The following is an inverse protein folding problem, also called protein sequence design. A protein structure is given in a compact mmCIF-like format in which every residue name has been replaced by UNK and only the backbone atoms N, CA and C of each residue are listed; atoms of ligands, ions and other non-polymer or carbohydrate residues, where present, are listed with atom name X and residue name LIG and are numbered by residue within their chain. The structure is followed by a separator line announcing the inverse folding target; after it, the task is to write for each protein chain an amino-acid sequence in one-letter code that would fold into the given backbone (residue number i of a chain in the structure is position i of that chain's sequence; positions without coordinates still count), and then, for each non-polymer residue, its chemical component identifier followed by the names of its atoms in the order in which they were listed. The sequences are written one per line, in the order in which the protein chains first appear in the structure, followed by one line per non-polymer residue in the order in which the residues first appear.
data_IF_102300287932
#
_entry.id   IF_102300287932
#
_cell.length_a   1.000
_cell.length_b   1.000
_cell.length_c   1.000
_cell.angle_alpha   90.00
_cell.angle_beta   90.00
_cell.angle_gamma   90.00
#
_symmetry.space_group_name_H-M   'P 1'
#
loop_
_entity.id
_entity.type
_entity.pdbx_description
1 polymer ?
#
# COMPACT_ATOMS: atom_id res chain seq x y z
N UNK A 1 -29.08 -23.75 -48.79
CA UNK A 1 -27.44 -23.82 -48.67
C UNK A 1 -27.08 -22.88 -48.92
N UNK A 2 -26.28 -21.62 -48.29
CA UNK A 2 -26.02 -20.30 -48.69
C UNK A 2 -24.64 -19.85 -50.06
N UNK A 3 -24.87 -19.70 -50.66
CA UNK A 3 -23.82 -19.42 -51.69
C UNK A 3 -22.54 -18.48 -51.29
N UNK A 4 -21.50 -18.91 -50.80
CA UNK A 4 -21.02 -17.86 -50.11
C UNK A 4 -20.31 -17.06 -51.80
N UNK A 5 -20.60 -16.39 -52.57
CA UNK A 5 -19.97 -15.61 -53.70
C UNK A 5 -18.66 -14.84 -53.20
N UNK A 6 -17.26 -15.25 -53.54
CA UNK A 6 -16.09 -14.54 -53.33
C UNK A 6 -16.39 -13.47 -54.97
N UNK A 7 -16.30 -12.41 -54.91
CA UNK A 7 -15.90 -10.90 -55.35
C UNK A 7 -14.19 -10.78 -56.39
N UNK A 8 -14.02 -11.70 -57.56
CA UNK A 8 -13.46 -11.20 -58.19
C UNK A 8 -13.50 -9.37 -59.48
N UNK A 9 -12.45 -9.04 -59.29
CA UNK A 9 -12.28 -7.79 -60.36
C UNK A 9 -10.84 -8.38 -61.04
N UNK A 10 -11.51 -8.29 -62.09
CA UNK A 10 -9.89 -8.31 -62.96
C UNK A 10 -9.25 -9.88 -62.60
N UNK A 11 -9.96 -10.51 -62.32
CA UNK A 11 -9.39 -12.44 -61.92
C UNK A 11 -8.34 -12.15 -60.55
N UNK A 12 -8.29 -11.08 -59.84
CA UNK A 12 -7.61 -11.30 -58.57
C UNK A 12 -8.89 -10.72 -57.33
N UNK A 13 -8.64 -11.77 -56.39
CA UNK A 13 -9.17 -12.02 -55.51
C UNK A 13 -9.40 -10.67 -54.71
N UNK A 14 -10.88 -10.20 -54.65
CA UNK A 14 -11.21 -9.42 -53.89
C UNK A 14 -11.19 -9.40 -52.37
N UNK A 15 -10.04 -9.52 -51.64
CA UNK A 15 -10.44 -9.23 -50.26
C UNK A 15 -11.55 -8.19 -49.65
N UNK A 16 -12.76 -7.46 -50.14
CA UNK A 16 -13.48 -6.88 -49.35
C UNK A 16 -13.41 -7.43 -48.01
N UNK A 17 -12.60 -5.71 -47.35
CA UNK A 17 -12.75 -5.22 -45.58
C UNK A 17 -13.75 -5.58 -45.71
N UNK A 18 -14.54 -6.46 -45.06
CA UNK A 18 -16.07 -6.33 -44.54
C UNK A 18 -15.15 -5.97 -42.86
N UNK A 19 -16.53 -5.25 -43.28
CA UNK A 19 -16.76 -4.52 -41.86
C UNK A 19 -16.88 -5.50 -41.04
N UNK A 20 -16.33 -5.35 -39.87
CA UNK A 20 -17.13 -6.58 -38.60
C UNK A 20 -18.70 -7.14 -38.78
N UNK A 21 -19.55 -5.84 -39.28
CA UNK A 21 -21.00 -5.96 -39.35
C UNK A 21 -21.15 -6.79 -40.22
N UNK A 22 -20.57 -7.29 -40.93
CA UNK A 22 -20.92 -8.05 -42.47
C UNK A 22 -20.37 -9.52 -42.74
N UNK A 23 -19.84 -9.74 -41.71
CA UNK A 23 -19.26 -10.99 -41.03
C UNK A 23 -20.71 -11.80 -40.15
N UNK A 24 -21.65 -12.91 -40.74
CA UNK A 24 -22.12 -13.60 -40.19
C UNK A 24 -22.10 -14.59 -39.00
N UNK A 25 -22.43 -14.75 -37.97
CA UNK A 25 -22.34 -15.64 -36.87
C UNK A 25 -21.58 -15.45 -35.52
N UNK A 26 -21.02 -14.15 -35.58
CA UNK A 26 -20.16 -13.92 -34.59
C UNK A 26 -20.95 -13.26 -33.50
N UNK A 27 -21.95 -13.38 -33.31
CA UNK A 27 -22.66 -12.72 -32.11
C UNK A 27 -22.21 -13.86 -30.88
N UNK A 28 -21.95 -12.88 -29.96
CA UNK A 28 -21.12 -13.36 -28.86
C UNK A 28 -19.94 -13.86 -28.78
N UNK A 29 -19.59 -14.02 -29.75
CA UNK A 29 -17.71 -14.94 -30.25
C UNK A 29 -17.18 -13.21 -29.96
N UNK A 30 -17.53 -11.87 -30.16
CA UNK A 30 -16.71 -10.89 -29.91
C UNK A 30 -17.12 -10.05 -29.13
N UNK A 31 -15.78 -9.35 -28.37
CA UNK A 31 -16.80 -8.14 -27.53
C UNK A 31 -16.50 -7.05 -28.63
N UNK A 32 -17.27 -5.92 -28.14
CA UNK A 32 -17.86 -4.29 -28.64
C UNK A 32 -17.20 -3.29 -27.56
N UNK A 33 -16.21 -2.06 -28.79
CA UNK A 33 -15.69 -1.14 -28.24
C UNK A 33 -16.91 -0.26 -27.47
N UNK A 34 -18.21 -0.32 -27.83
CA UNK A 34 -19.48 0.43 -27.12
C UNK A 34 -20.42 -0.33 -26.84
N UNK A 35 -21.11 -0.06 -25.47
CA UNK A 35 -22.08 -0.58 -24.80
C UNK A 35 -21.94 -1.62 -23.86
N UNK A 36 -22.90 -1.73 -23.39
CA UNK A 36 -23.19 -2.54 -22.24
C UNK A 36 -22.96 -4.16 -22.93
N UNK A 37 -21.94 -4.98 -22.04
CA UNK A 37 -21.74 -6.60 -22.08
C UNK A 37 -21.62 -7.53 -21.35
N UNK A 38 -22.00 -8.75 -21.15
CA UNK A 38 -21.24 -9.57 -20.19
C UNK A 38 -20.06 -10.35 -21.01
N UNK A 39 -19.03 -10.77 -20.17
CA UNK A 39 -17.90 -11.30 -21.37
C UNK A 39 -17.51 -12.48 -19.65
N UNK A 40 -17.42 -13.45 -20.33
CA UNK A 40 -17.12 -14.72 -19.38
C UNK A 40 -15.78 -15.05 -19.61
N UNK A 41 -15.19 -15.97 -19.08
CA UNK A 41 -13.62 -16.82 -19.18
C UNK A 41 -12.86 -15.91 -18.79
N UNK A 42 -11.43 -16.07 -18.04
CA UNK A 42 -10.47 -15.40 -17.77
C UNK A 42 -9.56 -14.51 -19.17
N UNK A 43 -9.35 -13.50 -18.63
CA UNK A 43 -8.69 -12.64 -19.49
C UNK A 43 -7.80 -12.04 -19.63
N UNK A 44 -6.63 -12.25 -20.25
CA UNK A 44 -5.23 -12.26 -19.93
C UNK A 44 -4.43 -10.46 -20.80
N UNK A 45 -4.23 -9.67 -20.24
CA UNK A 45 -3.94 -8.05 -20.87
C UNK A 45 -2.62 -8.21 -20.90
N UNK A 46 -1.75 -8.75 -22.33
CA UNK A 46 -0.60 -8.32 -22.22
C UNK A 46 0.27 -6.95 -22.13
N UNK A 47 -0.58 -5.63 -22.43
CA UNK A 47 -0.17 -4.93 -22.22
C UNK A 47 -0.53 -3.94 -20.28
N UNK A 48 -1.52 -4.70 -19.86
CA UNK A 48 -1.94 -4.45 -18.92
C UNK A 48 -3.52 -3.40 -18.76
N UNK A 49 -4.58 -4.19 -18.15
CA UNK A 49 -6.13 -2.99 -18.04
C UNK A 49 -5.59 -1.83 -17.41
N UNK A 50 -6.13 -1.00 -18.29
CA UNK A 50 -6.81 0.32 -18.00
C UNK A 50 -8.10 0.56 -17.86
N UNK A 51 -8.56 1.54 -16.63
CA UNK A 51 -9.77 2.07 -16.90
C UNK A 51 -9.75 3.53 -17.05
N UNK A 52 -10.21 3.72 -17.53
CA UNK A 52 -10.15 5.84 -18.00
C UNK A 52 -8.64 6.01 -18.35
N UNK A 53 -8.31 5.08 -19.16
CA UNK A 53 -6.68 5.73 -19.08
C UNK A 53 -5.34 5.49 -18.21
N UNK A 54 -5.99 5.32 -17.06
CA UNK A 54 -5.35 4.98 -16.16
C UNK A 54 -4.98 2.93 -15.40
N UNK A 55 -3.96 2.76 -15.33
CA UNK A 55 -4.11 1.54 -15.37
C UNK A 55 -4.97 1.13 -14.01
N UNK A 56 -5.27 -0.37 -14.18
CA UNK A 56 -6.26 -1.32 -12.95
C UNK A 56 -4.84 -2.25 -12.96
N UNK A 57 -4.24 -1.64 -11.75
CA UNK A 57 -3.63 -2.35 -11.05
C UNK A 57 -3.95 -2.71 -9.58
N UNK A 58 -3.98 -4.62 -9.81
CA UNK A 58 -4.21 -4.94 -8.51
C UNK A 58 -3.68 -4.47 -7.44
N UNK A 59 -4.11 -4.00 -6.59
CA UNK A 59 -3.63 -3.05 -5.40
C UNK A 59 -2.99 -4.06 -4.23
N UNK A 60 -1.90 -4.01 -4.50
CA UNK A 60 -0.70 -4.81 -3.61
C UNK A 60 -1.24 -4.54 -1.99
N UNK A 61 -1.72 -5.76 -1.29
CA UNK A 61 -1.09 -5.74 0.17
C UNK A 61 0.13 -6.66 0.70
N UNK A 62 0.71 -6.15 1.51
CA UNK A 62 1.58 -6.97 2.39
C UNK A 62 1.11 -6.98 3.78
N UNK A 63 1.14 -8.03 3.96
CA UNK A 63 0.74 -8.54 5.88
C UNK A 63 2.05 -8.31 6.86
N UNK A 64 2.19 -7.89 7.19
CA UNK A 64 3.53 -7.67 8.39
C UNK A 64 3.30 -8.67 9.57
N UNK A 65 4.05 -9.65 10.27
CA UNK A 65 4.01 -9.83 11.57
C UNK A 65 4.58 -8.60 12.67
N UNK A 66 4.75 -9.02 13.90
CA UNK A 66 5.48 -8.61 15.00
C UNK A 66 6.72 -7.56 14.75
N UNK A 67 7.02 -6.45 14.54
CA UNK A 67 7.80 -5.54 15.10
C UNK A 67 9.41 -5.94 16.00
N UNK A 68 10.21 -6.01 15.72
CA UNK A 68 11.02 -5.58 17.12
C UNK A 68 10.76 -5.07 18.58
N UNK A 69 10.75 -5.73 19.53
CA UNK A 69 10.69 -4.50 20.78
C UNK A 69 11.21 -3.51 20.82
N UNK A 70 11.60 -2.73 20.95
CA UNK A 70 12.37 -1.33 20.83
C UNK A 70 11.98 -1.17 23.16
N UNK A 71 13.13 -1.33 23.48
CA UNK A 71 12.91 -0.73 25.00
C UNK A 71 13.80 0.90 25.60
N UNK A 72 13.11 1.91 25.91
CA UNK A 72 14.03 2.69 26.57
C UNK A 72 14.13 3.91 25.52
N UNK A 73 13.39 4.09 24.83
CA UNK A 73 13.11 4.95 23.40
C UNK A 73 12.63 6.80 23.83
N UNK A 74 13.44 7.62 23.15
CA UNK A 74 13.41 8.70 23.44
C UNK A 74 12.60 8.94 22.43
N UNK A 75 12.29 10.71 22.23
CA UNK A 75 11.75 11.58 21.19
C UNK A 75 12.59 10.73 20.07
N UNK A 76 11.78 10.78 18.40
CA UNK A 76 11.87 10.32 17.21
C UNK A 76 12.97 9.05 16.83
N UNK A 77 12.51 8.12 18.01
CA UNK A 77 12.71 6.51 17.91
C UNK A 77 12.02 6.14 16.56
N UNK A 78 12.72 5.71 15.96
CA UNK A 78 11.97 5.37 14.50
C UNK A 78 11.40 4.12 14.93
N UNK A 79 10.01 3.06 14.50
CA UNK A 79 9.86 2.07 14.85
C UNK A 79 10.17 0.81 13.82
N UNK A 80 10.34 -0.14 14.34
CA UNK A 80 10.60 -1.03 13.27
C UNK A 80 9.65 -2.13 12.82
N UNK A 81 9.84 -2.22 12.08
CA UNK A 81 8.83 -3.04 11.31
C UNK A 81 8.61 -4.76 11.42
N UNK A 82 7.98 -5.48 11.23
CA UNK A 82 7.98 -6.68 11.51
C UNK A 82 8.03 -7.46 10.27
N UNK A 83 8.48 -8.89 9.75
CA UNK A 83 8.50 -9.43 8.80
C UNK A 83 7.32 -9.11 8.06
N UNK A 84 7.51 -9.52 6.52
CA UNK A 84 6.30 -9.58 5.50
C UNK A 84 6.20 -10.86 5.63
N UNK A 85 4.82 -10.98 6.10
CA UNK A 85 4.57 -12.66 5.60
C UNK A 85 3.36 -13.18 4.95
N UNK A 86 2.99 -11.93 4.16
CA UNK A 86 1.89 -13.09 3.23
C UNK A 86 1.60 -11.86 2.49
N UNK A 87 1.14 -11.99 1.31
CA UNK A 87 0.58 -10.69 0.38
C UNK A 87 -1.11 -11.24 -0.32
N UNK A 88 -1.84 -10.41 -0.65
CA UNK A 88 -3.20 -10.38 -1.05
C UNK A 88 -3.28 -11.12 -2.27
N UNK A 89 -3.89 -11.94 -2.47
CA UNK A 89 -4.64 -12.47 -3.86
C UNK A 89 -3.45 -13.34 -4.67
N UNK A 90 -2.80 -12.46 -5.30
CA UNK A 90 -2.11 -12.95 -6.55
C UNK A 90 -0.95 -12.02 -6.62
N UNK A 91 -0.64 -11.25 -5.68
CA UNK A 91 0.75 -10.11 -5.48
C UNK A 91 2.16 -11.25 -4.90
N UNK A 92 2.68 -11.19 -5.58
CA UNK A 92 4.63 -11.59 -5.14
C UNK A 92 5.41 -10.36 -4.58
N UNK A 93 6.34 -10.68 -4.20
CA UNK A 93 7.34 -9.85 -3.50
C UNK A 93 7.84 -8.73 -4.93
N UNK A 94 7.96 -9.10 -6.03
CA UNK A 94 8.33 -7.90 -6.82
C UNK A 94 7.31 -7.55 -7.36
N UNK A 95 6.06 -7.07 -6.79
CA UNK A 95 4.83 -5.84 -6.88
C UNK A 95 4.83 -4.97 -5.87
N UNK A 96 5.52 -5.75 -4.63
CA UNK A 96 6.09 -4.25 -3.50
C UNK A 96 6.67 -3.29 -3.73
N UNK A 97 5.64 -1.73 -3.72
CA UNK A 97 6.46 -0.52 -4.43
C UNK A 97 7.47 -0.16 -3.37
N UNK A 98 8.32 -0.74 -2.33
CA UNK A 98 8.73 0.08 -1.69
C UNK A 98 10.16 -1.44 -1.40
N UNK A 99 11.57 -1.10 -0.69
CA UNK A 99 12.32 -2.07 0.13
C UNK A 99 12.98 -1.71 1.29
N UNK A 100 12.81 -2.20 2.50
CA UNK A 100 13.46 -2.14 3.72
C UNK A 100 15.24 -1.57 3.75
N UNK A 101 15.19 -0.71 4.51
CA UNK A 101 16.76 -1.59 4.72
C UNK A 101 16.98 -2.06 6.33
N UNK A 102 18.44 -2.66 6.42
CA UNK A 102 18.29 -3.82 7.06
C UNK A 102 17.64 -3.69 8.44
N UNK A 103 18.03 -2.91 8.93
CA UNK A 103 17.08 -2.19 10.54
C UNK A 103 15.69 -2.10 10.28
N UNK A 104 15.01 -2.46 9.61
CA UNK A 104 13.70 -2.08 8.74
C UNK A 104 12.81 -1.02 9.61
N UNK A 105 12.92 -0.22 9.66
CA UNK A 105 13.10 0.64 10.35
C UNK A 105 12.57 2.34 8.99
N UNK A 106 13.29 2.40 8.21
CA UNK A 106 13.00 2.90 7.28
C UNK A 106 12.86 2.63 5.54
N UNK A 107 11.67 2.57 5.19
CA UNK A 107 11.17 2.18 3.66
C UNK A 107 11.54 3.02 2.77
N UNK A 108 12.50 2.66 1.64
CA UNK A 108 12.04 3.32 0.30
C UNK A 108 11.44 3.06 -1.15
N UNK A 109 11.21 3.72 -1.46
CA UNK A 109 9.39 3.53 -2.16
C UNK A 109 10.38 3.18 -3.87
N UNK A 110 9.75 2.44 -4.55
CA UNK A 110 10.60 1.70 -5.81
C UNK A 110 9.99 2.32 -7.10
N UNK A 111 8.48 3.05 -6.68
CA UNK A 111 7.94 3.59 -7.75
C UNK A 111 6.58 4.80 -7.78
N UNK A 112 6.30 5.33 -8.14
CA UNK A 112 5.43 6.29 -7.64
C UNK A 112 4.42 5.44 -7.59
N UNK A 113 3.32 5.41 -6.02
CA UNK A 113 2.74 5.05 -5.22
C UNK A 113 1.66 6.02 -4.43
N UNK A 114 0.62 5.57 -3.81
CA UNK A 114 -0.13 6.24 -2.60
C UNK A 114 -0.53 4.48 -1.70
N UNK A 115 0.06 4.61 -0.64
CA UNK A 115 0.07 3.78 0.26
C UNK A 115 -1.07 4.03 1.37
N UNK A 116 -1.50 2.89 2.18
CA UNK A 116 -2.50 2.89 3.10
C UNK A 116 -1.57 1.98 4.37
N UNK A 117 -1.58 2.51 5.48
CA UNK A 117 -0.83 2.00 6.51
C UNK A 117 -1.79 1.52 7.71
N UNK A 118 -1.67 0.61 7.65
CA UNK A 118 -2.76 0.14 9.13
C UNK A 118 -2.08 -0.94 9.95
N UNK A 119 -1.46 -0.41 11.43
CA UNK A 119 -1.09 -1.41 12.22
C UNK A 119 -1.58 -0.91 13.69
N UNK A 120 -1.32 -1.54 14.50
CA UNK A 120 -1.25 -1.18 16.26
C UNK A 120 0.12 -1.31 16.72
N UNK A 121 0.25 -0.19 17.48
CA UNK A 121 1.31 0.18 18.51
C UNK A 121 1.06 -0.06 19.69
N UNK A 122 2.26 -1.32 20.17
CA UNK A 122 1.77 -1.94 21.50
C UNK A 122 2.95 -0.52 22.04
N UNK A 123 2.56 -0.06 23.62
CA UNK A 123 3.32 1.02 24.31
C UNK A 123 3.21 0.69 25.76
N UNK A 124 4.29 0.68 26.21
CA UNK A 124 4.40 0.62 27.81
C UNK A 124 5.20 1.54 28.41
N UNK A 125 4.37 2.77 28.86
CA UNK A 125 5.16 3.74 29.64
C UNK A 125 6.03 3.27 31.21
N UNK A 126 6.13 4.16 32.23
CA UNK A 126 6.88 3.51 32.53
C UNK A 126 6.44 3.68 33.98
N UNK A 127 6.99 3.72 35.51
CA UNK A 127 6.75 4.06 36.51
C UNK A 127 8.15 5.56 37.26
N UNK A 128 8.20 6.23 36.89
CA UNK A 128 8.86 7.30 37.59
C UNK A 128 9.03 8.97 36.22
N UNK A 129 8.30 9.59 37.40
CA UNK A 129 7.86 11.15 36.69
C UNK A 129 8.92 12.07 36.19
N UNK A 130 10.60 11.12 36.38
CA UNK A 130 11.26 12.21 35.82
C UNK A 130 12.46 11.33 35.11
N UNK A 131 11.65 9.93 34.43
CA UNK A 131 12.15 9.26 33.25
C UNK A 131 11.44 9.38 32.08
N UNK A 132 9.49 8.66 32.31
CA UNK A 132 8.94 8.39 31.37
C UNK A 132 7.96 9.25 31.09
N UNK A 133 7.66 9.18 29.57
CA UNK A 133 6.91 10.26 29.06
C UNK A 133 5.50 9.91 29.81
N UNK A 134 4.40 11.44 29.64
CA UNK A 134 3.20 11.36 29.67
C UNK A 134 2.27 10.89 28.38
N UNK A 135 2.76 12.08 27.61
CA UNK A 135 2.35 11.15 26.17
C UNK A 135 3.10 9.99 25.35
N UNK A 136 2.84 9.76 23.95
CA UNK A 136 3.19 9.28 23.43
C UNK A 136 2.24 9.35 22.00
N UNK A 137 2.52 9.57 20.67
CA UNK A 137 1.81 9.47 19.43
C UNK A 137 3.19 9.50 18.10
N UNK A 138 2.55 8.76 17.28
CA UNK A 138 3.10 8.14 16.17
C UNK A 138 3.18 9.06 15.18
N UNK A 139 4.35 9.72 14.10
CA UNK A 139 4.01 10.13 13.22
C UNK A 139 4.14 9.17 12.03
N UNK A 140 3.54 9.62 10.49
CA UNK A 140 4.13 8.72 9.39
C UNK A 140 4.75 10.11 8.81
N UNK A 141 6.25 10.03 9.08
CA UNK A 141 7.23 10.52 8.14
C UNK A 141 7.28 9.99 6.25
N UNK A 142 7.18 10.87 5.78
CA UNK A 142 7.18 10.74 4.14
C UNK A 142 8.18 11.95 3.57
N UNK A 143 9.05 11.49 2.27
CA UNK A 143 9.84 12.31 1.55
C UNK A 143 11.11 12.11 1.61
N UNK A 144 12.18 13.04 1.73
CA UNK A 144 13.70 12.50 1.86
C UNK A 144 14.16 12.04 2.99
N UNK A 145 13.84 12.77 3.77
CA UNK A 145 14.39 12.72 5.44
C UNK A 145 12.89 11.65 6.21
N UNK A 146 13.21 11.02 6.86
CA UNK A 146 12.51 10.40 8.06
C UNK A 146 13.20 10.37 9.63
N UNK A 147 12.32 10.08 10.34
CA UNK A 147 12.77 10.59 11.91
C UNK A 147 12.64 11.97 12.02
N UNK A 148 11.11 12.75 12.00
CA UNK A 148 10.94 14.12 12.00
C UNK A 148 9.72 14.77 12.93
N UNK A 149 10.04 15.53 13.24
CA UNK A 149 8.42 16.14 13.71
C UNK A 149 7.63 16.56 13.07
N UNK A 150 7.20 16.76 11.79
CA UNK A 150 6.96 17.16 10.63
C UNK A 150 5.81 16.22 9.91
N UNK A 151 6.19 15.09 10.11
CA UNK A 151 5.08 13.81 9.77
C UNK A 151 3.71 13.92 10.18
N UNK A 152 3.20 13.30 9.66
CA UNK A 152 1.54 12.74 9.80
C UNK A 152 1.74 12.63 11.09
N UNK A 153 0.63 12.61 11.86
CA UNK A 153 0.05 11.99 13.36
C UNK A 153 -0.45 10.94 12.84
N UNK A 154 -0.40 9.68 13.09
CA UNK A 154 -1.25 8.61 12.41
C UNK A 154 -1.84 7.77 13.76
N UNK A 155 -1.87 8.09 15.28
CA UNK A 155 -2.13 7.26 16.73
C UNK A 155 -1.44 7.90 17.15
N UNK A 156 -1.48 8.24 18.76
CA UNK A 156 -1.59 8.67 19.82
C UNK A 156 -2.02 8.43 21.10
N UNK A 157 -1.84 8.80 22.32
CA UNK A 157 -2.05 8.50 23.63
C UNK A 157 -1.58 9.77 24.19
N UNK A 158 -2.52 10.24 25.59
CA UNK A 158 -1.74 10.65 26.56
C UNK A 158 -2.40 10.63 27.85
N UNK A 159 -1.65 10.69 28.81
CA UNK A 159 -2.60 10.74 30.32
C UNK A 159 -2.50 12.41 30.56
N UNK A 160 -3.33 12.37 31.33
CA UNK A 160 -4.28 13.28 32.13
C UNK A 160 -2.89 14.23 32.65
N UNK A 161 -3.49 15.41 32.95
CA UNK A 161 -1.99 16.57 33.25
C UNK A 161 -1.84 16.10 34.56
N UNK A 162 -0.42 15.83 35.54
CA UNK A 162 0.15 15.33 36.40
C UNK A 162 0.40 13.74 36.90
N UNK A 163 -0.07 13.23 35.50
CA UNK A 163 -0.18 11.77 34.64
C UNK A 163 0.63 11.15 33.77
N UNK A 164 0.75 10.09 34.22
CA UNK A 164 2.26 9.30 33.05
C UNK A 164 1.45 8.37 32.46
N UNK A 165 2.13 7.80 31.59
CA UNK A 165 2.00 6.06 31.25
C UNK A 165 2.20 5.20 31.49
N UNK A 166 1.80 4.17 32.09
CA UNK A 166 1.94 3.67 33.46
C UNK A 166 2.13 2.19 33.02
N UNK A 167 0.75 1.61 32.18
CA UNK A 167 0.83 0.71 31.79
C UNK A 167 0.81 0.28 30.55
N UNK A 168 0.63 -0.69 30.04
CA UNK A 168 0.27 -1.34 28.23
C UNK A 168 -0.65 -0.71 27.69
N UNK A 169 -0.88 -0.13 26.97
CA UNK A 169 -1.57 0.01 25.76
C UNK A 169 -1.39 -0.37 24.73
N UNK A 170 -2.34 -0.08 23.17
CA UNK A 170 -2.37 -0.80 22.22
C UNK A 170 -3.20 0.09 21.46
N UNK A 171 -2.30 1.20 20.71
CA UNK A 171 -2.45 2.02 19.93
C UNK A 171 -2.84 2.32 18.65
N UNK A 172 -3.93 2.24 17.87
CA UNK A 172 -4.05 2.24 16.38
C UNK A 172 -3.42 3.11 15.74
N UNK A 173 -2.75 2.47 14.87
CA UNK A 173 -1.64 3.81 13.86
C UNK A 173 -2.40 3.48 12.58
N UNK A 174 -2.92 4.70 11.91
CA UNK A 174 -3.65 4.79 10.28
C UNK A 174 -3.11 5.56 9.57
N UNK A 175 -2.28 5.83 8.61
CA UNK A 175 -2.53 6.86 7.86
C UNK A 175 -2.47 6.65 6.11
N UNK A 176 -2.83 7.64 5.67
CA UNK A 176 -2.34 7.24 4.17
C UNK A 176 -1.03 8.54 3.47
N UNK A 177 -0.59 8.07 2.66
CA UNK A 177 0.39 9.04 2.22
C UNK A 177 0.58 8.68 0.47
N UNK A 178 0.70 9.81 -0.10
CA UNK A 178 1.10 9.86 -1.50
C UNK A 178 2.54 9.60 -1.71
N UNK A 179 3.21 9.09 -2.70
CA UNK A 179 4.78 8.79 -2.71
C UNK A 179 5.41 9.33 -3.99
N UNK A 180 6.86 9.54 -4.37
CA UNK A 180 7.49 9.39 -5.62
C UNK A 180 8.21 8.74 -5.66
N UNK A 181 8.86 7.92 -6.38
CA UNK A 181 10.12 6.96 -6.58
C UNK A 181 11.32 7.79 -5.44
N UNK A 182 11.76 6.60 -5.10
CA UNK A 182 12.77 7.26 -4.09
C UNK A 182 12.17 7.94 -2.95
N UNK A 183 11.10 8.30 -2.54
CA UNK A 183 10.71 8.96 -1.78
C UNK A 183 10.64 7.55 -0.36
N UNK A 184 10.94 8.13 0.89
CA UNK A 184 11.36 7.04 2.19
C UNK A 184 10.11 7.33 2.77
N UNK A 185 9.89 6.31 3.90
CA UNK A 185 8.94 5.98 4.92
C UNK A 185 9.08 5.65 6.47
N UNK A 186 9.04 6.40 7.34
CA UNK A 186 8.97 5.78 8.59
C UNK A 186 7.77 5.56 9.57
N UNK A 187 7.43 5.24 10.53
CA UNK A 187 7.21 5.63 11.64
C UNK A 187 7.85 6.07 13.03
N UNK A 188 7.55 7.57 13.12
CA UNK A 188 8.68 7.73 14.46
C UNK A 188 7.49 8.12 15.39
N UNK A 189 8.62 7.97 16.71
CA UNK A 189 7.93 8.22 18.14
C UNK A 189 8.30 9.96 18.50
N UNK A 190 6.82 10.69 18.54
CA UNK A 190 6.62 11.97 19.24
C UNK A 190 6.29 11.65 21.09
N UNK A 191 7.13 11.97 21.72
CA UNK A 191 7.06 12.05 23.22
C UNK A 191 7.88 13.23 23.63
N UNK A 192 7.65 13.93 24.70
CA UNK A 192 8.30 14.34 25.56
C UNK A 192 9.95 14.44 25.36
N UNK A 193 10.30 15.53 25.43
CA UNK A 193 11.56 15.66 24.82
C UNK A 193 12.31 15.15 26.47
N UNK A 194 13.44 14.26 26.54
CA UNK A 194 14.37 13.86 27.65
C UNK A 194 13.79 12.72 28.05
N UNK A 195 12.14 12.01 28.02
CA UNK A 195 11.34 11.65 28.26
C UNK A 195 11.35 10.17 27.59
N UNK A 196 11.48 9.13 27.98
CA UNK A 196 11.27 7.64 27.15
C UNK A 196 9.95 7.02 27.22
N UNK A 197 9.54 6.06 26.50
CA UNK A 197 8.39 4.97 26.50
C UNK A 197 9.64 3.42 26.82
N UNK A 198 9.14 3.13 28.40
CA UNK A 198 9.83 1.92 28.51
C UNK A 198 9.73 0.76 27.59
N UNK A 199 8.85 0.82 26.92
CA UNK A 199 8.97 -0.62 25.24
C UNK A 199 8.01 0.31 24.17
N UNK A 200 8.45 0.38 22.93
CA UNK A 200 7.21 0.30 21.59
C UNK A 200 7.54 -0.91 21.08
N UNK A 201 6.71 -1.68 20.40
CA UNK A 201 6.35 -2.51 19.37
C UNK A 201 5.80 -2.50 18.32
N UNK A 202 5.36 -2.33 17.07
CA UNK A 202 5.18 -2.63 15.88
C UNK A 202 3.81 -4.09 16.33
N UNK A 203 2.53 -3.66 16.18
CA UNK A 203 2.58 -5.11 16.19
C UNK A 203 1.63 -5.58 14.65
N UNK A 204 1.06 -6.99 14.56
CA UNK A 204 0.83 -7.03 13.15
C UNK A 204 -0.11 -6.07 12.41
N UNK A 205 0.00 -6.00 10.97
CA UNK A 205 -0.75 -5.01 10.53
C UNK A 205 -0.47 -5.50 8.64
N UNK A 206 -0.73 -4.14 7.94
CA UNK A 206 -0.55 -4.00 6.89
C UNK A 206 -0.55 -2.65 5.93
N UNK A 207 0.69 -2.97 4.79
CA UNK A 207 0.50 -1.90 3.97
C UNK A 207 0.01 -1.87 2.71
N UNK A 208 -0.67 -1.17 2.50
CA UNK A 208 -1.78 -1.29 1.24
C UNK A 208 -1.26 0.06 0.12
N UNK A 209 -1.29 -0.42 -1.37
CA UNK A 209 -1.49 0.29 -2.59
C UNK A 209 -2.79 0.77 -2.52
N UNK A 210 -3.47 2.38 -2.63
CA UNK A 210 -4.75 2.53 -2.93
C UNK A 210 -4.85 3.68 -3.74
N UNK A 211 -5.54 3.94 -4.32
CA UNK A 211 -5.92 5.09 -5.42
C UNK A 211 -6.56 6.27 -4.81
#
# INVERSE_FOLDING_TARGET
MAEIVQLKENGKLQYVKTHVKGIDGIDGELVRAKGDETISGVKNFIDGLQEKGKPVLTNFKALFDEGQRLTDKLHLARVVFGPIIGYSQTNQENDIPFTFNAGRYEGTITRDCKLHFNFNCKVQGGDSDNQYTDYAYFNLDTGKETATTSGRMIGGLGAPADKKIILQNLIPLQGTASFKKDDKFSITLGSREGKKLFSLQLMQGYIEEVY
#
